data_IF_718176772043
#
_entry.id   IF_718176772043
#
_cell.length_a   1.000
_cell.length_b   1.000
_cell.length_c   1.000
_cell.angle_alpha   90.00
_cell.angle_beta   90.00
_cell.angle_gamma   90.00
#
_symmetry.space_group_name_H-M   'P 1'
#
loop_
_entity.id
_entity.type
_entity.pdbx_description
1 polymer ?
#
# COMPACT_ATOMS: atom_id res chain seq x y z
N UNK A 1 -16.86 2.24 -15.94
CA UNK A 1 -16.98 2.96 -14.86
C UNK A 1 -16.37 2.45 -13.43
N UNK A 2 -16.82 0.97 -13.19
CA UNK A 2 -15.88 0.81 -11.56
C UNK A 2 -14.64 0.73 -11.35
N UNK A 3 -14.00 0.96 -12.49
CA UNK A 3 -12.16 1.23 -12.61
C UNK A 3 -11.37 2.41 -12.18
N UNK A 4 -12.50 3.89 -12.17
CA UNK A 4 -12.37 4.80 -12.10
C UNK A 4 -12.51 5.17 -10.79
N UNK A 5 -14.42 4.31 -10.37
CA UNK A 5 -13.90 4.21 -8.66
C UNK A 5 -13.33 3.59 -7.69
N UNK A 6 -12.70 2.42 -7.96
CA UNK A 6 -11.38 1.84 -7.68
C UNK A 6 -10.52 3.03 -7.06
N UNK A 7 -10.14 3.91 -8.51
CA UNK A 7 -8.86 5.10 -8.34
C UNK A 7 -9.16 6.16 -7.50
N UNK A 8 -10.48 6.52 -7.93
CA UNK A 8 -10.29 7.95 -6.71
C UNK A 8 -10.99 7.19 -5.34
N UNK A 9 -11.48 6.35 -5.19
CA UNK A 9 -11.20 5.76 -4.13
C UNK A 9 -9.97 5.38 -3.22
N UNK A 10 -8.87 4.93 -3.91
CA UNK A 10 -7.49 4.76 -3.64
C UNK A 10 -7.21 6.12 -2.88
N UNK A 11 -7.07 6.95 -3.96
CA UNK A 11 -6.30 7.97 -3.99
C UNK A 11 -6.69 8.83 -2.58
N UNK A 12 -8.10 8.80 -2.00
CA UNK A 12 -8.21 9.69 -1.26
C UNK A 12 -8.15 8.33 0.15
N UNK A 13 -8.45 7.57 0.09
CA UNK A 13 -8.04 6.44 1.32
C UNK A 13 -6.53 6.12 1.50
N UNK A 14 -6.14 6.02 0.44
CA UNK A 14 -4.32 6.20 0.52
C UNK A 14 -3.79 6.37 1.33
N UNK A 15 -3.37 8.08 1.97
CA UNK A 15 -2.99 8.51 2.42
C UNK A 15 -3.32 8.15 3.89
N UNK A 16 -4.93 7.77 4.39
CA UNK A 16 -5.52 7.63 5.50
C UNK A 16 -5.04 5.97 6.04
N UNK A 17 -5.15 5.50 5.37
CA UNK A 17 -4.60 3.74 5.77
C UNK A 17 -2.95 3.81 5.43
N UNK A 18 -2.35 4.82 4.59
CA UNK A 18 -0.49 4.47 4.22
C UNK A 18 -0.08 4.89 5.59
N UNK A 19 -0.37 5.88 6.00
CA UNK A 19 0.15 6.77 7.47
C UNK A 19 0.37 5.81 8.56
N UNK A 20 -0.72 5.35 8.66
CA UNK A 20 -0.44 4.14 10.29
C UNK A 20 0.24 3.09 9.80
N UNK A 21 0.29 2.70 8.92
CA UNK A 21 1.67 1.56 7.88
C UNK A 21 2.91 1.83 8.04
N UNK A 22 2.78 3.03 7.59
CA UNK A 22 4.21 3.33 7.53
C UNK A 22 4.70 3.92 8.78
N UNK A 23 4.09 4.53 9.89
CA UNK A 23 5.13 4.57 11.37
C UNK A 23 4.87 3.03 11.78
N UNK A 24 4.07 1.84 11.45
CA UNK A 24 4.16 0.57 12.24
C UNK A 24 5.38 0.56 11.14
N UNK A 25 5.32 0.03 10.06
CA UNK A 25 6.66 -0.28 9.66
C UNK A 25 7.80 0.17 9.89
N UNK A 26 8.29 1.82 9.99
CA UNK A 26 9.39 2.09 10.23
C UNK A 26 9.48 1.83 11.94
N UNK A 27 8.59 2.25 13.13
CA UNK A 27 8.76 1.66 14.00
C UNK A 27 9.31 0.21 14.42
N UNK A 28 8.92 -0.36 13.83
CA UNK A 28 9.21 -2.08 13.61
C UNK A 28 10.61 -2.17 13.52
N UNK A 29 11.28 -1.54 12.31
CA UNK A 29 12.38 -1.82 11.35
C UNK A 29 13.44 -0.73 12.66
N UNK A 30 12.81 0.05 12.80
CA UNK A 30 14.17 1.03 14.24
C UNK A 30 14.14 0.37 15.38
N UNK A 31 12.94 -0.52 15.53
CA UNK A 31 13.27 -1.55 17.12
C UNK A 31 13.96 -2.91 16.91
N UNK A 32 13.93 -3.27 15.45
CA UNK A 32 14.87 -4.13 15.49
C UNK A 32 16.32 -3.93 15.26
N UNK A 33 16.31 -3.21 14.55
CA UNK A 33 17.59 -2.28 14.29
C UNK A 33 18.59 -1.99 15.80
N UNK A 34 17.50 -0.84 16.53
CA UNK A 34 18.01 -0.62 17.95
C UNK A 34 18.33 -1.68 18.56
N UNK A 35 17.62 -3.03 18.63
CA UNK A 35 17.76 -3.89 19.31
C UNK A 35 19.55 -4.87 19.02
N UNK A 36 19.24 -5.28 17.81
CA UNK A 36 20.00 -6.16 17.56
C UNK A 36 21.54 -5.65 17.12
N UNK A 37 21.70 -4.54 16.41
CA UNK A 37 22.79 -3.44 15.79
C UNK A 37 23.05 -2.31 16.78
N UNK A 38 22.55 -2.15 17.40
CA UNK A 38 22.92 -0.53 18.37
C UNK A 38 22.94 -1.11 19.69
N UNK A 39 22.14 -2.54 20.38
CA UNK A 39 22.68 -2.85 21.75
C UNK A 39 21.84 -2.24 22.28
N UNK A 40 20.60 -1.19 21.70
CA UNK A 40 19.62 -0.45 23.30
C UNK A 40 18.79 -1.89 23.78
N UNK A 41 18.88 -1.18 25.27
CA UNK A 41 18.08 -2.17 25.82
C UNK A 41 16.58 -2.34 25.69
N UNK A 42 15.39 -3.57 26.39
CA UNK A 42 14.65 -3.41 26.21
C UNK A 42 13.82 -2.27 26.53
N UNK A 43 13.82 -1.61 27.74
CA UNK A 43 12.94 -0.98 27.86
C UNK A 43 13.24 0.31 26.93
N UNK A 44 14.76 0.65 26.59
CA UNK A 44 14.98 1.82 25.48
C UNK A 44 14.24 1.68 24.32
N UNK A 45 14.25 0.41 24.24
CA UNK A 45 13.20 0.32 22.91
C UNK A 45 11.84 0.02 22.47
N UNK A 46 11.04 -0.63 24.11
CA UNK A 46 9.72 -0.24 24.16
C UNK A 46 9.44 1.06 23.76
N UNK A 47 9.62 2.31 23.64
CA UNK A 47 8.81 3.60 22.80
C UNK A 47 8.47 2.66 21.41
N UNK A 48 9.03 2.29 20.79
CA UNK A 48 9.09 1.94 19.69
C UNK A 48 7.82 0.98 19.45
N UNK A 49 7.88 -0.13 20.35
CA UNK A 49 6.75 -0.82 20.15
C UNK A 49 5.48 -0.68 20.48
N UNK A 50 5.03 0.98 21.43
CA UNK A 50 4.38 1.55 22.26
C UNK A 50 3.78 2.67 20.46
N UNK A 51 4.59 3.08 20.11
CA UNK A 51 4.38 3.78 18.62
C UNK A 51 3.70 2.41 18.02
N UNK A 52 4.06 1.53 17.36
CA UNK A 52 4.10 0.88 16.33
C UNK A 52 2.78 -0.04 16.69
N UNK A 53 2.49 -0.24 18.13
CA UNK A 53 0.91 -0.71 18.26
C UNK A 53 -0.60 0.45 18.73
N UNK A 54 0.01 1.58 18.57
CA UNK A 54 -0.80 2.56 19.16
C UNK A 54 -1.18 2.85 20.44
N UNK A 55 0.01 2.41 21.36
CA UNK A 55 -0.53 1.53 22.75
C UNK A 55 -1.02 2.92 23.38
N UNK A 56 -0.33 4.27 23.39
CA UNK A 56 -0.74 5.22 23.80
C UNK A 56 -2.31 5.70 23.67
N UNK A 57 -2.53 5.23 22.84
CA UNK A 57 -4.47 5.11 22.64
C UNK A 57 -5.27 4.31 23.76
N UNK A 58 -4.39 3.46 24.42
CA UNK A 58 -5.37 2.28 25.35
C UNK A 58 -5.11 1.14 25.18
N UNK A 59 -5.25 -0.16 25.96
CA UNK A 59 -4.61 -1.46 25.61
C UNK A 59 -5.94 -1.94 24.65
N UNK A 60 -6.89 -1.54 24.77
CA UNK A 60 -8.40 -2.28 24.00
C UNK A 60 -8.27 -2.10 22.39
N UNK A 61 -7.91 -0.39 22.46
CA UNK A 61 -7.55 -0.54 20.89
C UNK A 61 -6.35 -1.18 20.19
N UNK A 62 -5.64 -1.19 21.01
CA UNK A 62 -4.12 -1.89 20.15
C UNK A 62 -4.94 -2.70 19.19
N UNK A 63 -5.36 -3.82 19.40
CA UNK A 63 -5.73 -5.19 18.30
C UNK A 63 -6.42 -4.47 17.49
N UNK A 64 -7.66 -3.46 17.45
CA UNK A 64 -8.42 -2.56 16.37
C UNK A 64 -7.66 -2.19 15.76
N UNK A 65 -6.09 -1.53 16.15
CA UNK A 65 -5.31 -0.66 15.09
C UNK A 65 -4.38 -1.50 14.30
N UNK A 66 -4.03 -3.02 15.16
CA UNK A 66 -3.56 -3.85 14.25
C UNK A 66 -3.69 -4.49 13.21
N UNK A 67 -5.04 -4.77 13.46
CA UNK A 67 -6.44 -5.51 12.32
C UNK A 67 -6.36 -4.68 11.26
N UNK A 68 -7.14 -3.20 11.99
CA UNK A 68 -7.04 -2.20 10.35
C UNK A 68 -5.47 -2.05 9.92
N UNK A 69 -4.55 -2.12 10.01
CA UNK A 69 -3.82 -2.06 9.70
C UNK A 69 -3.26 -3.26 8.40
N UNK A 70 -3.59 -4.62 9.23
CA UNK A 70 -3.55 -5.50 7.97
C UNK A 70 -4.59 -6.05 6.94
N UNK A 71 -5.76 -5.22 7.04
CA UNK A 71 -6.70 -4.73 6.53
C UNK A 71 -6.41 -4.38 5.43
N UNK A 72 -6.05 -3.12 5.66
CA UNK A 72 -5.63 -1.56 5.25
C UNK A 72 -4.52 -1.92 3.68
N UNK A 73 -3.37 -2.91 4.76
CA UNK A 73 -2.35 -3.01 3.90
C UNK A 73 -2.94 -4.16 2.57
N UNK A 74 -2.77 -4.80 2.81
CA UNK A 74 -4.39 -5.87 1.84
C UNK A 74 -4.75 -5.19 0.71
N UNK A 75 -5.73 -4.10 1.22
CA UNK A 75 -6.63 -3.42 0.53
C UNK A 75 -5.82 -2.41 -0.50
N UNK A 76 -5.08 -1.96 0.12
CA UNK A 76 -3.90 -1.05 -0.61
C UNK A 76 -3.07 -1.67 -1.74
N UNK A 77 -2.45 -2.87 -1.51
CA UNK A 77 -1.84 -3.75 -2.13
C UNK A 77 -2.19 -4.17 -3.54
N UNK A 78 -3.83 -4.97 -3.26
CA UNK A 78 -4.74 -5.71 -3.96
C UNK A 78 -5.03 -4.35 -4.72
N UNK A 79 -5.92 -3.23 -4.63
CA UNK A 79 -5.99 -2.18 -5.48
C UNK A 79 -4.83 -1.29 -5.92
N UNK A 80 -3.63 -1.26 -5.73
CA UNK A 80 -2.42 -0.74 -6.14
C UNK A 80 -2.32 -1.58 -7.35
N UNK A 81 -1.85 -2.98 -7.25
CA UNK A 81 -1.58 -3.94 -8.15
C UNK A 81 -2.68 -3.46 -9.37
N UNK A 82 -4.07 -3.68 -9.25
CA UNK A 82 -5.19 -3.51 -10.07
C UNK A 82 -4.85 -2.25 -10.86
N UNK A 83 -4.56 -1.68 -10.17
CA UNK A 83 -4.51 0.08 -11.13
C UNK A 83 -2.89 0.57 -11.72
N UNK A 84 -1.87 -0.28 -11.00
CA UNK A 84 -0.97 -0.63 -11.92
C UNK A 84 -0.62 -0.84 -13.39
N UNK A 85 -1.40 -1.78 -13.70
CA UNK A 85 -1.66 -2.34 -14.96
C UNK A 85 -0.61 -3.63 -15.53
N UNK A 86 -0.19 -3.84 -14.15
CA UNK A 86 0.98 -4.95 -14.45
C UNK A 86 0.61 -6.08 -15.45
N UNK A 87 -0.86 -6.28 -15.14
CA UNK A 87 -1.89 -7.37 -15.98
C UNK A 87 -2.19 -6.49 -17.10
N UNK A 88 -2.06 -5.63 -17.57
CA UNK A 88 -2.45 -5.02 -19.31
C UNK A 88 -1.71 -5.49 -20.26
N UNK A 89 -2.14 -6.25 -20.80
CA UNK A 89 -1.27 -7.06 -22.39
C UNK A 89 -1.25 -5.90 -23.33
N UNK A 90 -0.53 -5.30 -23.93
CA UNK A 90 -0.42 -4.29 -24.72
C UNK A 90 -1.08 -4.91 -26.06
N UNK A 91 -1.90 -4.92 -26.06
CA UNK A 91 -2.97 -5.17 -27.55
C UNK A 91 -1.93 -4.43 -28.87
N UNK A 92 -1.65 -5.12 -29.42
CA UNK A 92 -1.23 -4.84 -30.91
C UNK A 92 -2.03 -3.79 -31.14
N UNK A 93 -1.36 -2.82 -31.81
CA UNK A 93 -2.26 -1.78 -32.72
C UNK A 93 -2.29 -2.39 -34.44
N UNK A 94 -3.28 -3.09 -34.32
CA UNK A 94 -4.10 -3.73 -36.51
C UNK A 94 -3.41 -2.05 -36.41
N UNK A 95 -2.65 -2.14 -37.25
CA UNK A 95 -2.52 -0.79 -38.53
C UNK A 95 -3.63 -1.23 -40.05
N UNK A 96 -4.76 -0.12 -39.37
CA UNK A 96 -5.74 -0.43 -40.71
C UNK A 96 -5.34 1.16 -41.51
N UNK A 97 -4.75 0.52 -41.97
CA UNK A 97 -3.74 1.57 -43.74
C UNK A 97 -3.18 0.94 -44.18
N UNK A 98 -3.49 1.26 -45.81
CA UNK A 98 -3.36 0.70 -46.87
C UNK A 98 -3.75 -1.08 -47.64
N UNK A 99 -5.21 -1.28 -47.64
CA UNK A 99 -5.68 -1.87 -48.67
C UNK A 99 -6.92 -0.87 -49.38
N UNK A 100 -6.85 0.17 -50.02
CA UNK A 100 -7.75 1.23 -50.69
C UNK A 100 -7.69 1.27 -51.84
N UNK A 101 -6.42 1.04 -52.37
CA UNK A 101 -5.68 1.19 -53.51
C UNK A 101 -5.78 0.22 -54.41
N UNK A 102 -7.14 -0.56 -54.42
CA UNK A 102 -7.81 -0.88 -55.30
C UNK A 102 -9.18 -0.18 -56.01
N UNK A 103 -9.13 0.75 -55.75
CA UNK A 103 -10.26 1.78 -56.24
C UNK A 103 -10.32 3.16 -56.81
N UNK A 104 -8.67 2.77 -57.52
CA UNK A 104 -8.76 4.50 -58.59
C UNK A 104 -7.80 3.98 -59.61
N UNK A 105 -8.53 3.25 -60.85
CA UNK A 105 -8.42 3.09 -62.26
C UNK A 105 -7.42 2.83 -62.46
#
# INVERSE_FOLDING_TARGET
MMKQTFRKLHKILAPIVFLPLFVTTITGIAYRLGRNWFGLSKDQAHILMVIHEAGFLGEDIKPFYVLLNGIGLIWMLVTGIIMSGLFNQKKPKQNTESKTTTVES
#
